data_IF_434420751217
#
_entry.id   IF_434420751217
#
_cell.length_a   1.000
_cell.length_b   1.000
_cell.length_c   1.000
_cell.angle_alpha   90.00
_cell.angle_beta   90.00
_cell.angle_gamma   90.00
#
_symmetry.space_group_name_H-M   'P 1'
#
loop_
_entity.id
_entity.type
_entity.pdbx_description
1 polymer ?
#
# COMPACT_ATOMS: atom_id res chain seq x y z
N UNK A 1 -2.50 -30.88 -11.79
CA UNK A 1 -1.89 -29.62 -12.11
C UNK A 1 -3.22 -29.09 -11.81
N UNK A 2 -2.62 -28.48 -10.83
CA UNK A 2 -3.62 -27.59 -9.71
C UNK A 2 -4.08 -26.16 -10.59
N UNK A 3 -5.47 -26.26 -10.62
CA UNK A 3 -5.70 -25.13 -11.30
C UNK A 3 -6.07 -23.87 -10.54
N UNK A 4 -4.86 -22.92 -10.96
CA UNK A 4 -4.72 -21.09 -10.57
C UNK A 4 -6.15 -20.62 -10.78
N UNK A 5 -7.14 -20.49 -10.08
CA UNK A 5 -8.32 -19.75 -9.69
C UNK A 5 -7.88 -18.42 -9.37
N UNK A 6 -9.03 -17.81 -10.51
CA UNK A 6 -9.37 -16.05 -10.10
C UNK A 6 -8.71 -15.71 -10.75
N UNK A 7 -9.49 -14.53 -12.08
CA UNK A 7 -9.21 -13.25 -12.25
C UNK A 7 -9.53 -12.69 -11.39
N UNK A 8 -8.68 -12.49 -10.29
CA UNK A 8 -9.78 -11.17 -9.28
C UNK A 8 -9.02 -9.40 -9.93
N UNK A 9 -9.71 -9.05 -10.09
CA UNK A 9 -10.05 -7.19 -10.46
C UNK A 9 -8.69 -6.91 -9.62
N UNK A 10 -7.89 -6.38 -10.50
CA UNK A 10 -6.98 -5.56 -9.82
C UNK A 10 -6.97 -4.93 -8.77
N UNK A 11 -6.36 -5.45 -7.42
CA UNK A 11 -6.43 -5.24 -6.23
C UNK A 11 -5.92 -3.54 -5.76
N UNK A 12 -6.83 -2.78 -6.06
CA UNK A 12 -6.04 -1.15 -5.52
C UNK A 12 -6.73 -0.91 -4.40
N UNK A 13 -5.82 -0.18 -3.70
CA UNK A 13 -5.97 0.25 -2.11
C UNK A 13 -7.28 1.32 -2.58
N UNK A 14 -8.50 1.13 -2.04
CA UNK A 14 -9.67 1.52 -2.22
C UNK A 14 -10.29 2.20 -1.09
N UNK A 15 -10.90 3.85 -1.57
CA UNK A 15 -11.22 4.26 -0.56
C UNK A 15 -11.23 4.38 1.02
N UNK A 16 -9.61 5.07 0.82
CA UNK A 16 -9.40 5.56 1.79
C UNK A 16 -9.99 6.72 2.17
N UNK A 17 -10.76 6.87 3.66
CA UNK A 17 -11.42 7.73 3.91
C UNK A 17 -10.49 8.85 5.10
N UNK A 18 -10.74 10.30 4.68
CA UNK A 18 -10.05 11.05 5.34
C UNK A 18 -10.24 11.28 7.16
N UNK A 19 -11.66 10.70 7.74
CA UNK A 19 -11.81 10.18 8.78
C UNK A 19 -11.08 9.22 9.44
N UNK A 20 -10.02 8.62 8.89
CA UNK A 20 -9.58 6.98 9.04
C UNK A 20 -8.20 7.27 9.91
N UNK A 21 -7.52 8.46 8.38
CA UNK A 21 -6.21 9.25 8.77
C UNK A 21 -6.63 10.15 9.95
N UNK A 22 -7.77 11.17 10.39
CA UNK A 22 -7.58 11.65 11.41
C UNK A 22 -7.78 11.27 12.68
N UNK A 23 -8.07 9.72 12.59
CA UNK A 23 -8.04 8.64 13.67
C UNK A 23 -6.97 8.33 14.18
N UNK A 24 -5.76 8.60 12.81
CA UNK A 24 -4.74 7.89 13.79
C UNK A 24 -3.93 8.86 15.03
N UNK A 25 -3.27 7.85 15.64
CA UNK A 25 -2.10 8.71 16.48
C UNK A 25 -1.75 9.91 15.83
N UNK A 26 -1.62 10.96 16.87
CA UNK A 26 -1.14 12.00 16.63
C UNK A 26 0.37 12.46 16.22
N UNK A 27 1.27 11.64 16.71
CA UNK A 27 2.65 11.25 16.15
C UNK A 27 2.84 10.35 14.84
N UNK A 28 1.87 9.83 14.20
CA UNK A 28 1.45 9.07 12.82
C UNK A 28 1.31 10.36 11.87
N UNK A 29 0.12 11.22 12.02
CA UNK A 29 -0.01 12.47 11.24
C UNK A 29 0.76 13.36 11.26
N UNK A 30 1.60 13.41 12.00
CA UNK A 30 3.09 14.40 11.81
C UNK A 30 4.02 13.72 10.47
N UNK A 31 3.49 12.45 9.85
CA UNK A 31 4.82 11.59 8.93
C UNK A 31 4.31 11.82 7.36
N UNK A 32 2.97 12.43 7.25
CA UNK A 32 2.75 12.50 6.07
C UNK A 32 1.57 13.97 6.21
N UNK A 33 1.48 14.68 4.71
CA UNK A 33 0.35 15.36 5.15
C UNK A 33 -0.70 14.38 3.86
N UNK A 34 -2.29 14.66 4.44
CA UNK A 34 -3.48 13.74 3.82
C UNK A 34 -3.28 14.10 2.05
N UNK A 35 -2.70 14.45 1.55
CA UNK A 35 -2.59 15.10 0.34
C UNK A 35 -1.09 14.16 -0.22
N UNK A 36 -0.37 14.24 0.49
CA UNK A 36 1.02 13.10 0.64
C UNK A 36 0.65 11.90 0.23
N UNK A 37 -0.54 11.17 1.22
CA UNK A 37 -0.89 10.01 1.49
C UNK A 37 -1.65 9.65 0.38
N UNK A 38 -2.56 10.14 -0.27
CA UNK A 38 -3.30 10.20 -1.57
C UNK A 38 -2.60 10.21 -2.71
N UNK A 39 -1.48 10.79 -3.08
CA UNK A 39 -0.64 11.07 -4.16
C UNK A 39 0.26 9.33 -3.78
N UNK A 40 0.67 9.27 -2.80
CA UNK A 40 1.31 7.51 -2.81
C UNK A 40 0.41 6.69 -3.44
N UNK A 41 -0.59 6.42 -2.76
CA UNK A 41 -1.61 5.97 -3.01
C UNK A 41 -2.62 5.76 -4.32
N UNK A 42 -2.16 6.41 -5.13
CA UNK A 42 -2.18 6.76 -6.82
C UNK A 42 -1.27 6.11 -7.18
N UNK A 43 0.01 6.03 -7.28
CA UNK A 43 0.79 5.31 -7.33
C UNK A 43 1.87 4.27 -7.01
N UNK A 44 0.79 3.74 -6.39
CA UNK A 44 1.23 2.34 -5.64
C UNK A 44 0.19 1.96 -6.46
N UNK A 45 -1.08 2.04 -6.63
CA UNK A 45 -2.20 1.56 -7.26
C UNK A 45 -2.05 1.73 -8.65
N UNK A 46 -1.44 2.75 -9.32
CA UNK A 46 -1.42 2.49 -10.54
C UNK A 46 -0.10 1.52 -11.42
N UNK A 47 0.60 0.62 -10.05
CA UNK A 47 1.95 -0.26 -9.92
C UNK A 47 1.40 -0.99 -10.20
N UNK A 48 0.18 -1.22 -9.41
CA UNK A 48 -0.46 -2.30 -9.22
C UNK A 48 -1.26 -3.12 -10.15
N UNK A 49 -2.09 -1.93 -10.95
CA UNK A 49 -2.77 -2.11 -11.98
C UNK A 49 -1.72 -2.95 -13.47
N UNK A 50 -0.70 -2.10 -12.89
CA UNK A 50 0.13 -2.48 -14.07
C UNK A 50 0.76 -4.25 -14.29
N UNK A 51 1.27 -4.10 -13.02
CA UNK A 51 1.51 -5.89 -12.54
C UNK A 51 0.69 -7.08 -12.35
N UNK A 52 -1.18 -6.43 -12.08
CA UNK A 52 -1.79 -7.29 -12.05
C UNK A 52 -1.99 -7.91 -10.69
N UNK A 53 -1.34 -7.57 -10.03
CA UNK A 53 -0.95 -8.57 -8.56
C UNK A 53 -1.42 -7.15 -7.51
N UNK A 54 -2.02 -8.08 -6.24
CA UNK A 54 -2.87 -7.43 -5.25
C UNK A 54 -1.83 -7.32 -4.30
N UNK A 55 -0.63 -7.35 -4.43
CA UNK A 55 0.69 -7.24 -3.16
C UNK A 55 2.23 -6.73 -4.00
N UNK A 56 2.93 -6.28 -3.51
CA UNK A 56 4.33 -5.75 -3.83
C UNK A 56 5.71 -6.33 -2.75
N UNK A 57 6.64 -6.31 -3.26
CA UNK A 57 7.80 -5.97 -2.43
C UNK A 57 8.40 -4.85 -2.00
N UNK A 58 9.48 -5.12 -1.07
CA UNK A 58 10.17 -4.10 -0.15
C UNK A 58 10.90 -3.92 -1.42
N UNK A 59 11.86 -4.09 -2.70
CA UNK A 59 12.46 -4.06 -3.48
C UNK A 59 11.71 -3.11 -4.39
N UNK A 60 10.45 -3.48 -4.66
CA UNK A 60 9.31 -2.84 -5.63
C UNK A 60 8.90 -1.21 -5.07
N UNK A 61 9.53 -1.00 -4.15
CA UNK A 61 8.82 0.56 -3.35
C UNK A 61 9.46 1.83 -4.31
N UNK A 62 11.30 1.19 -4.24
CA UNK A 62 11.69 2.88 -4.87
C UNK A 62 10.90 3.17 -6.58
N UNK A 63 10.70 1.67 -6.74
CA UNK A 63 9.53 1.97 -8.32
C UNK A 63 8.58 2.72 -8.20
N UNK A 64 7.98 2.60 -7.20
CA UNK A 64 6.97 3.65 -6.66
C UNK A 64 6.81 5.29 -7.24
N UNK A 65 8.24 5.84 -7.17
CA UNK A 65 8.29 7.09 -7.11
C UNK A 65 7.80 7.56 -5.97
N UNK A 66 7.60 7.18 -4.27
CA UNK A 66 6.87 7.80 -3.08
C UNK A 66 7.70 8.84 -2.60
N UNK A 67 8.95 9.06 -2.72
CA UNK A 67 9.98 9.80 -2.06
C UNK A 67 10.66 9.37 -1.08
N UNK A 68 11.26 10.16 -0.06
CA UNK A 68 11.41 9.68 1.08
C UNK A 68 11.04 9.74 2.14
N UNK A 69 9.78 9.87 1.98
CA UNK A 69 8.28 9.60 3.02
C UNK A 69 7.90 7.94 2.61
N UNK A 70 8.62 7.45 1.63
CA UNK A 70 7.58 5.86 1.32
C UNK A 70 7.66 4.81 2.30
N UNK A 71 8.22 5.24 3.73
CA UNK A 71 7.87 3.91 4.47
C UNK A 71 7.00 4.44 5.38
N UNK A 72 7.36 6.03 5.63
CA UNK A 72 5.47 6.72 6.32
C UNK A 72 4.20 6.14 5.08
N UNK A 73 4.16 6.27 4.66
CA UNK A 73 2.96 6.27 3.65
C UNK A 73 2.58 4.35 4.25
N UNK A 74 3.70 3.91 3.78
CA UNK A 74 3.43 2.45 3.83
C UNK A 74 2.80 2.19 5.26
N UNK A 75 3.52 2.65 6.28
CA UNK A 75 3.12 2.74 7.86
C UNK A 75 1.81 3.19 7.97
N UNK A 76 1.57 4.13 7.83
CA UNK A 76 0.19 4.96 7.69
C UNK A 76 -0.84 3.93 7.08
N UNK A 77 -0.91 3.09 5.93
CA UNK A 77 -1.68 2.54 5.26
C UNK A 77 -1.57 1.09 5.81
N UNK A 78 -0.76 0.57 6.53
CA UNK A 78 -1.15 -0.38 7.33
C UNK A 78 -1.84 -0.10 8.42
N UNK A 79 -1.70 0.56 9.09
CA UNK A 79 -2.49 1.18 10.24
C UNK A 79 -4.07 1.51 10.09
N UNK A 80 -4.12 2.00 9.04
CA UNK A 80 -5.67 1.93 7.88
C UNK A 80 -6.08 0.58 7.87
N UNK A 81 -5.68 0.03 8.33
CA UNK A 81 -5.50 -1.38 7.75
C UNK A 81 -6.13 -1.68 5.76
N UNK A 82 -5.21 -1.01 5.25
CA UNK A 82 -5.25 -1.19 3.69
C UNK A 82 -4.48 -1.95 3.21
N UNK A 83 -3.09 -2.40 4.35
CA UNK A 83 -2.05 -3.19 3.65
C UNK A 83 -1.89 -4.37 5.09
N UNK A 84 -1.09 -5.39 4.54
CA UNK A 84 -1.01 -6.08 5.32
C UNK A 84 0.57 -6.62 4.84
N UNK A 85 1.03 -6.36 6.20
CA UNK A 85 2.67 -7.07 5.99
C UNK A 85 2.94 -8.75 6.21
N UNK A 86 3.24 -9.19 5.25
CA UNK A 86 3.87 -10.36 5.11
C UNK A 86 5.36 -10.89 4.69
N UNK A 87 5.87 -12.35 5.14
CA UNK A 87 7.34 -12.22 5.13
C UNK A 87 6.86 -13.69 4.25
N UNK A 88 7.19 -13.39 2.80
CA UNK A 88 7.30 -14.26 2.20
C UNK A 88 8.74 -14.69 1.67
N UNK A 89 9.29 -15.81 1.82
CA UNK A 89 10.80 -16.69 1.30
C UNK A 89 11.70 -15.52 2.15
N UNK A 90 11.61 -15.00 2.89
CA UNK A 90 12.65 -14.31 3.87
C UNK A 90 12.24 -12.67 3.29
N UNK A 91 11.67 -11.75 2.49
CA UNK A 91 11.29 -10.98 1.82
C UNK A 91 9.88 -10.54 2.17
N UNK A 92 10.19 -9.34 2.59
CA UNK A 92 9.06 -7.96 3.07
C UNK A 92 7.88 -8.14 1.74
N UNK A 93 7.00 -8.84 2.33
CA UNK A 93 5.69 -8.33 0.87
C UNK A 93 4.56 -7.55 1.63
N UNK A 94 3.86 -6.78 1.44
CA UNK A 94 2.62 -5.43 1.29
C UNK A 94 1.76 -6.34 0.65
N UNK A 95 0.56 -6.93 1.06
CA UNK A 95 -0.52 -7.15 0.58
C UNK A 95 -1.90 -6.25 0.49
N UNK A 96 -2.51 -5.89 -0.58
CA UNK A 96 -3.92 -5.03 -0.55
C UNK A 96 -4.75 -5.83 0.18
N UNK A 97 -5.53 -5.29 1.00
CA UNK A 97 -6.85 -6.06 1.82
C UNK A 97 -8.14 -5.69 1.15
#
# INVERSE_FOLDING_TARGET
MENLKSAQAPSSISNILKSEFECLPSYMKGLASWEDLLTAVDKINSSLRTNGCNFFRQDEIPSFELGPKARSYLLLLVRMNRLVVETIDGLLSYRVL
#
